data_IF_543907332514
#
_entry.id   IF_543907332514
#
_cell.length_a   1.000
_cell.length_b   1.000
_cell.length_c   1.000
_cell.angle_alpha   90.00
_cell.angle_beta   90.00
_cell.angle_gamma   90.00
#
_symmetry.space_group_name_H-M   'P 1'
#
loop_
_entity.id
_entity.type
_entity.pdbx_description
1 polymer ?
#
# COMPACT_ATOMS: atom_id res chain seq x y z
N UNK A 1 -12.98 -76.73 -32.94
CA UNK A 1 -12.66 -76.40 -31.47
C UNK A 1 -13.65 -75.63 -31.36
N UNK A 2 -14.33 -75.79 -30.16
CA UNK A 2 -15.58 -75.19 -30.20
C UNK A 2 -15.26 -73.74 -28.59
N UNK A 3 -15.09 -72.35 -29.37
CA UNK A 3 -15.04 -71.24 -27.92
C UNK A 3 -16.12 -71.18 -27.17
N UNK A 4 -15.70 -71.10 -26.10
CA UNK A 4 -16.59 -70.85 -24.86
C UNK A 4 -17.49 -69.31 -25.30
N UNK A 5 -18.31 -69.11 -25.17
CA UNK A 5 -18.94 -67.75 -24.81
C UNK A 5 -19.39 -67.71 -23.84
N UNK A 6 -18.41 -66.69 -23.35
CA UNK A 6 -18.36 -65.78 -22.34
C UNK A 6 -19.91 -65.20 -21.78
N UNK A 7 -20.64 -65.48 -20.85
CA UNK A 7 -21.84 -64.90 -20.97
C UNK A 7 -22.02 -63.26 -20.10
N UNK A 8 -21.54 -62.49 -21.08
CA UNK A 8 -21.25 -61.26 -20.21
C UNK A 8 -23.02 -60.92 -19.54
N UNK A 9 -23.31 -61.60 -18.45
CA UNK A 9 -24.10 -60.59 -17.49
C UNK A 9 -24.07 -59.41 -17.67
N UNK A 10 -25.43 -58.61 -18.40
CA UNK A 10 -25.61 -57.51 -18.10
C UNK A 10 -26.28 -57.39 -16.10
N UNK A 11 -25.17 -57.21 -15.61
CA UNK A 11 -25.63 -56.33 -14.83
C UNK A 11 -25.96 -54.65 -14.60
N UNK A 12 -27.36 -54.53 -14.71
CA UNK A 12 -27.65 -52.57 -14.68
C UNK A 12 -27.57 -52.37 -13.00
N UNK A 13 -27.44 -51.29 -12.94
CA UNK A 13 -26.81 -50.77 -11.93
C UNK A 13 -27.99 -50.44 -10.96
N UNK A 14 -28.22 -50.79 -9.89
CA UNK A 14 -29.08 -50.40 -8.76
C UNK A 14 -29.28 -49.06 -8.65
N UNK A 15 -30.18 -48.39 -8.34
CA UNK A 15 -30.81 -46.92 -8.17
C UNK A 15 -30.00 -46.82 -6.58
N UNK A 16 -29.82 -47.71 -5.81
CA UNK A 16 -29.05 -47.17 -4.57
C UNK A 16 -27.03 -46.72 -4.76
N UNK A 17 -26.79 -47.89 -6.36
CA UNK A 17 -25.58 -47.32 -6.31
C UNK A 17 -25.58 -45.81 -6.96
N UNK A 18 -26.57 -45.55 -7.87
CA UNK A 18 -26.84 -44.47 -8.33
C UNK A 18 -26.94 -43.15 -7.46
N UNK A 19 -27.34 -43.63 -6.36
CA UNK A 19 -27.96 -42.05 -5.12
C UNK A 19 -26.49 -42.18 -4.50
N UNK A 20 -25.57 -43.10 -4.51
CA UNK A 20 -24.60 -43.13 -3.44
C UNK A 20 -23.53 -42.58 -4.44
N UNK A 21 -23.04 -42.87 -5.26
CA UNK A 21 -22.27 -42.62 -6.89
C UNK A 21 -22.59 -41.19 -7.06
N UNK A 22 -23.82 -40.19 -6.97
CA UNK A 22 -24.08 -39.07 -7.43
C UNK A 22 -23.67 -37.87 -5.75
N UNK A 23 -24.03 -38.59 -4.54
CA UNK A 23 -23.82 -38.10 -3.10
C UNK A 23 -22.24 -38.04 -3.17
N UNK A 24 -21.17 -38.71 -3.46
CA UNK A 24 -19.71 -39.02 -3.83
C UNK A 24 -19.37 -37.84 -4.96
N UNK A 25 -20.14 -38.18 -6.13
CA UNK A 25 -20.01 -36.84 -6.92
C UNK A 25 -20.37 -35.33 -6.31
N UNK A 26 -21.49 -35.31 -6.44
CA UNK A 26 -21.36 -33.72 -5.42
C UNK A 26 -20.52 -33.34 -4.09
N UNK A 27 -20.54 -34.32 -3.40
CA UNK A 27 -19.25 -33.94 -2.45
C UNK A 27 -17.88 -33.57 -3.15
N UNK A 28 -17.52 -34.27 -3.82
CA UNK A 28 -15.96 -34.49 -4.27
C UNK A 28 -15.93 -32.92 -5.14
N UNK A 29 -16.89 -32.64 -6.01
CA UNK A 29 -16.73 -31.45 -6.65
C UNK A 29 -17.16 -30.28 -5.70
N UNK A 30 -18.01 -30.55 -5.06
CA UNK A 30 -18.19 -29.15 -3.90
C UNK A 30 -16.84 -28.73 -3.27
N UNK A 31 -15.98 -30.06 -2.91
CA UNK A 31 -14.85 -29.68 -2.20
C UNK A 31 -13.98 -29.33 -3.42
N UNK A 32 -13.61 -29.71 -4.16
CA UNK A 32 -13.09 -29.33 -5.25
C UNK A 32 -13.35 -27.52 -5.82
N UNK A 33 -14.76 -27.04 -5.66
CA UNK A 33 -15.22 -26.08 -5.95
C UNK A 33 -15.08 -24.74 -4.44
N UNK A 34 -14.60 -25.36 -3.53
CA UNK A 34 -14.32 -24.49 -2.67
C UNK A 34 -12.76 -24.23 -2.51
N UNK A 35 -12.11 -25.32 -2.66
CA UNK A 35 -10.73 -24.84 -2.91
C UNK A 35 -10.10 -23.98 -3.93
N UNK A 36 -10.76 -24.26 -5.46
CA UNK A 36 -10.76 -23.50 -6.16
C UNK A 36 -11.06 -22.08 -5.77
N UNK A 37 -12.32 -22.11 -5.17
CA UNK A 37 -12.44 -20.45 -4.85
C UNK A 37 -11.97 -19.67 -4.41
N UNK A 38 -11.20 -20.45 -2.82
CA UNK A 38 -9.98 -19.83 -1.86
C UNK A 38 -8.71 -19.70 -2.82
N UNK A 39 -8.31 -20.52 -3.77
CA UNK A 39 -7.27 -20.58 -4.57
C UNK A 39 -7.14 -18.94 -5.20
N UNK A 40 -8.78 -19.17 -5.53
CA UNK A 40 -8.86 -17.66 -6.89
C UNK A 40 -8.72 -16.44 -5.95
N UNK A 41 -9.12 -16.17 -4.93
CA UNK A 41 -9.26 -15.19 -3.61
C UNK A 41 -7.48 -14.83 -3.35
N UNK A 42 -7.14 -16.30 -2.52
CA UNK A 42 -5.88 -15.98 -1.88
C UNK A 42 -4.69 -15.05 -3.24
N UNK A 43 -4.85 -15.54 -4.41
CA UNK A 43 -3.96 -14.99 -5.80
C UNK A 43 -4.48 -13.93 -6.22
N UNK A 44 -5.89 -13.11 -5.80
CA UNK A 44 -5.92 -11.97 -6.59
C UNK A 44 -5.41 -11.16 -5.20
N UNK A 45 -5.56 -11.81 -4.17
CA UNK A 45 -5.15 -10.55 -2.44
C UNK A 45 -3.65 -10.79 -3.16
N UNK A 46 -3.12 -11.92 -3.36
CA UNK A 46 -1.63 -11.65 -3.84
C UNK A 46 -1.08 -10.75 -4.67
N UNK A 47 -1.81 -10.82 -5.98
CA UNK A 47 -1.49 -9.53 -6.80
C UNK A 47 -1.84 -8.25 -6.67
N UNK A 48 -3.24 -8.16 -5.74
CA UNK A 48 -3.36 -6.90 -4.99
C UNK A 48 -2.68 -6.44 -4.09
N UNK A 49 -1.47 -6.93 -3.09
CA UNK A 49 -0.97 -6.52 -2.38
C UNK A 49 0.57 -6.42 -3.42
N UNK A 50 0.73 -7.00 -4.08
CA UNK A 50 2.21 -6.39 -4.73
C UNK A 50 2.02 -5.53 -5.64
N UNK A 51 0.29 -4.95 -6.45
CA UNK A 51 0.26 -3.75 -6.91
C UNK A 51 0.27 -2.85 -6.01
N UNK A 52 -0.06 -2.94 -5.11
CA UNK A 52 0.09 -1.48 -3.80
C UNK A 52 1.44 -1.33 -3.39
N UNK A 53 2.60 -2.08 -3.30
CA UNK A 53 3.89 -2.45 -3.01
C UNK A 53 4.74 -2.04 -3.99
N UNK A 54 4.28 -2.03 -5.26
CA UNK A 54 4.96 -1.47 -6.34
C UNK A 54 4.58 0.02 -6.93
N UNK A 55 3.34 0.56 -6.30
CA UNK A 55 2.67 1.79 -6.24
C UNK A 55 3.65 2.46 -5.59
N UNK A 56 3.82 2.34 -4.27
CA UNK A 56 3.97 2.58 -2.69
C UNK A 56 5.65 2.72 -2.85
N UNK A 57 6.67 1.40 -3.73
CA UNK A 57 8.11 1.58 -4.13
C UNK A 57 7.99 2.59 -4.99
N UNK A 58 7.57 3.07 -6.00
CA UNK A 58 7.83 3.71 -6.86
C UNK A 58 7.38 4.90 -6.42
N UNK A 59 6.23 5.71 -5.94
CA UNK A 59 6.04 6.99 -4.87
C UNK A 59 7.43 7.23 -4.16
N UNK A 60 7.75 6.64 -3.35
CA UNK A 60 9.24 6.05 -2.14
C UNK A 60 10.42 6.22 -2.80
N UNK A 61 10.50 5.55 -4.06
CA UNK A 61 11.77 6.02 -4.62
C UNK A 61 12.02 7.60 -5.19
N UNK A 62 10.56 8.00 -5.31
CA UNK A 62 10.53 9.68 -6.31
C UNK A 62 10.56 10.57 -5.10
N UNK A 63 10.15 10.38 -3.59
CA UNK A 63 10.59 10.99 -2.67
C UNK A 63 12.14 11.10 -2.25
N UNK A 64 12.66 9.85 -2.20
CA UNK A 64 13.87 9.59 -1.76
C UNK A 64 14.93 10.22 -3.06
N UNK A 65 14.67 10.24 -4.20
CA UNK A 65 15.73 11.09 -4.64
C UNK A 65 15.46 12.35 -4.90
N UNK A 66 14.28 12.52 -4.71
CA UNK A 66 14.17 14.93 -4.85
C UNK A 66 15.07 14.55 -3.38
N UNK A 67 14.67 13.90 -1.97
CA UNK A 67 15.34 14.27 -0.94
C UNK A 67 17.01 14.17 -0.91
N UNK A 68 17.31 12.98 -1.44
CA UNK A 68 18.69 13.25 -1.93
C UNK A 68 19.44 14.12 -1.95
N UNK A 69 18.72 14.75 -3.24
CA UNK A 69 19.91 16.61 -3.37
C UNK A 69 19.79 17.26 -2.74
N UNK A 70 18.82 17.25 -1.23
CA UNK A 70 18.73 18.47 -0.49
C UNK A 70 19.85 18.18 0.87
N UNK A 71 20.11 19.39 0.90
CA UNK A 71 21.34 19.54 2.52
C UNK A 71 20.42 19.20 3.83
N UNK A 72 21.24 18.50 4.40
CA UNK A 72 20.44 17.98 5.85
C UNK A 72 19.51 19.85 7.02
N UNK A 73 20.45 20.21 6.40
CA UNK A 73 20.27 21.83 7.90
C UNK A 73 18.79 22.64 6.79
N UNK A 74 18.61 22.09 5.98
CA UNK A 74 17.31 22.64 5.62
C UNK A 74 16.10 21.98 5.54
N UNK A 75 16.01 20.54 6.09
CA UNK A 75 14.81 19.51 6.21
C UNK A 75 13.98 20.42 7.26
N UNK A 76 12.48 20.64 6.83
CA UNK A 76 11.68 21.25 8.14
C UNK A 76 10.62 20.49 7.70
N UNK A 77 9.78 19.69 8.96
CA UNK A 77 10.66 20.17 9.90
C UNK A 77 11.72 18.95 10.82
N UNK A 78 12.77 19.57 11.59
CA UNK A 78 13.79 18.67 12.08
C UNK A 78 13.42 17.74 13.27
N UNK A 79 12.23 17.20 12.42
CA UNK A 79 11.61 16.14 13.77
C UNK A 79 13.04 15.29 13.95
N UNK A 80 13.63 15.12 14.99
CA UNK A 80 14.36 14.37 15.03
C UNK A 80 13.64 12.83 16.09
N UNK A 81 14.24 11.68 15.34
CA UNK A 81 13.74 10.61 16.45
C UNK A 81 13.52 10.71 17.92
N UNK A 82 12.59 10.51 18.57
CA UNK A 82 11.04 9.36 18.20
C UNK A 82 10.31 10.35 17.54
N UNK A 83 10.09 11.48 16.58
CA UNK A 83 9.18 12.46 16.36
C UNK A 83 9.05 11.42 14.91
N UNK A 84 7.68 11.99 14.55
CA UNK A 84 7.65 11.73 13.15
C UNK A 84 7.11 13.10 12.44
N UNK A 85 6.88 13.25 10.71
CA UNK A 85 6.05 14.52 10.36
C UNK A 85 5.45 13.49 9.19
N UNK A 86 3.98 14.06 8.36
CA UNK A 86 3.64 13.68 7.38
C UNK A 86 3.98 14.89 6.49
N UNK A 87 4.72 15.73 6.76
CA UNK A 87 4.40 16.95 6.27
C UNK A 87 6.47 17.08 6.28
N UNK A 88 7.29 17.67 5.14
CA UNK A 88 8.43 17.85 5.18
C UNK A 88 8.60 18.73 3.94
N UNK A 89 9.60 19.95 3.85
CA UNK A 89 9.86 20.95 3.32
C UNK A 89 11.60 21.07 3.03
N UNK A 90 12.15 20.92 2.27
CA UNK A 90 13.28 21.34 1.52
C UNK A 90 13.67 21.66 0.24
N UNK A 91 14.91 22.83 0.48
CA UNK A 91 15.38 22.65 -1.13
C UNK A 91 15.66 21.69 -1.76
N UNK A 92 16.43 22.17 -3.03
CA UNK A 92 16.93 21.39 -3.94
C UNK A 92 18.09 21.65 -4.30
N UNK A 93 19.91 21.21 -4.42
CA UNK A 93 21.15 21.31 -5.10
C UNK A 93 19.75 21.83 -6.53
N UNK A 94 20.47 22.98 -7.13
CA UNK A 94 20.43 23.17 -8.63
C UNK A 94 21.85 23.41 -9.37
N UNK A 95 22.96 23.35 -8.79
CA UNK A 95 23.96 23.33 -9.17
C UNK A 95 24.80 24.20 -8.20
N UNK A 96 26.23 24.55 -8.51
CA UNK A 96 27.48 25.17 -8.14
C UNK A 96 27.22 26.31 -8.96
N UNK A 97 27.46 28.08 -8.61
CA UNK A 97 28.00 28.87 -8.91
C UNK A 97 29.14 29.66 -8.60
N UNK A 98 30.17 29.49 -8.93
CA UNK A 98 31.29 30.08 -8.01
C UNK A 98 31.39 28.71 -7.11
N UNK A 99 31.63 29.30 -5.81
CA UNK A 99 31.95 28.43 -4.68
C UNK A 99 30.62 28.35 -3.75
N UNK A 100 29.61 28.68 -4.36
CA UNK A 100 28.23 28.88 -4.07
C UNK A 100 27.14 27.76 -4.11
N UNK A 101 26.75 27.10 -3.12
CA UNK A 101 25.48 25.87 -3.85
C UNK A 101 24.11 26.75 -4.20
N UNK A 102 24.05 26.62 -5.25
CA UNK A 102 22.10 27.42 -5.62
C UNK A 102 21.14 26.66 -5.60
N UNK A 103 20.02 26.86 -4.64
CA UNK A 103 19.14 26.39 -4.31
C UNK A 103 18.04 26.46 -4.74
N UNK A 104 17.28 25.53 -4.86
CA UNK A 104 15.86 25.72 -5.63
C UNK A 104 15.18 26.94 -4.35
N UNK A 105 13.96 27.24 -5.12
CA UNK A 105 12.43 27.29 -3.81
C UNK A 105 12.20 26.29 -3.03
N UNK A 106 11.20 26.07 -2.11
CA UNK A 106 11.22 24.85 -1.33
C UNK A 106 10.05 23.84 -2.37
N UNK A 107 10.39 22.39 -1.98
CA UNK A 107 9.70 21.64 -2.25
C UNK A 107 8.96 21.21 -0.50
N UNK A 108 7.59 20.97 -0.80
CA UNK A 108 7.32 20.16 -0.01
C UNK A 108 6.82 18.65 -0.18
N UNK A 109 6.90 17.70 0.33
CA UNK A 109 5.83 16.61 0.45
C UNK A 109 4.87 16.39 1.56
N UNK A 110 3.83 15.73 1.46
CA UNK A 110 2.67 16.02 2.17
C UNK A 110 1.37 14.80 2.13
N UNK A 111 1.24 14.48 2.87
CA UNK A 111 -0.08 14.27 2.83
C UNK A 111 -1.21 15.03 2.86
N UNK A 112 -2.22 14.73 1.91
CA UNK A 112 -3.45 15.61 1.90
C UNK A 112 -4.66 14.68 1.71
N UNK A 113 -6.02 14.57 1.89
CA UNK A 113 -7.15 14.14 1.63
C UNK A 113 -7.41 14.21 0.60
N UNK A 114 -8.03 12.94 -0.44
CA UNK A 114 -8.68 12.69 -1.54
C UNK A 114 -9.65 14.55 -1.67
N UNK A 115 -9.70 14.26 -2.80
CA UNK A 115 -11.34 15.39 -3.32
C UNK A 115 -12.29 14.76 -3.32
N UNK A 116 -13.12 15.26 -1.81
CA UNK A 116 -14.53 14.62 -1.63
C UNK A 116 -14.24 14.05 -0.24
N UNK A 117 -12.84 14.05 0.85
CA UNK A 117 -12.87 13.16 2.03
C UNK A 117 -11.96 14.43 2.85
N UNK A 118 -13.14 14.25 3.98
CA UNK A 118 -12.69 14.97 4.71
C UNK A 118 -12.16 14.14 6.41
N UNK A 119 -11.50 14.45 7.58
CA UNK A 119 -11.05 13.60 8.61
C UNK A 119 -12.48 12.94 9.59
N UNK A 120 -13.07 12.67 8.66
CA UNK A 120 -14.42 12.03 9.92
C UNK A 120 -14.95 10.88 10.31
N UNK A 121 -14.13 9.97 10.15
CA UNK A 121 -14.31 8.45 10.23
C UNK A 121 -15.06 7.74 9.09
N UNK A 122 -15.64 8.72 8.49
CA UNK A 122 -16.27 7.72 7.40
C UNK A 122 -15.70 7.87 5.42
N UNK A 123 -16.30 6.97 4.52
CA UNK A 123 -16.27 6.99 3.69
C UNK A 123 -17.03 8.02 2.76
N UNK A 124 -16.44 9.58 2.33
CA UNK A 124 -16.98 10.39 1.81
C UNK A 124 -17.72 9.91 0.46
N UNK A 125 -16.11 9.65 0.05
CA UNK A 125 -16.34 9.61 -1.64
C UNK A 125 -17.04 8.28 -2.37
N UNK A 126 -16.88 7.46 -1.52
CA UNK A 126 -17.75 5.45 -1.89
C UNK A 126 -16.40 5.05 -2.24
N UNK A 127 -15.50 5.06 -2.82
CA UNK A 127 -14.18 4.13 -2.85
C UNK A 127 -14.14 2.75 -1.86
N UNK A 128 -15.14 3.12 -0.58
CA UNK A 128 -14.40 2.18 0.43
C UNK A 128 -13.39 2.10 1.35
N UNK A 129 -12.37 3.32 0.90
CA UNK A 129 -11.61 3.53 2.28
C UNK A 129 -12.06 4.53 2.48
N UNK A 130 -11.43 4.99 3.99
CA UNK A 130 -12.11 5.63 5.14
C UNK A 130 -10.65 6.80 5.38
N UNK A 131 -11.11 8.33 5.33
CA UNK A 131 -10.24 9.20 5.84
C UNK A 131 -9.63 9.11 4.73
N UNK A 132 -9.29 8.74 3.30
CA UNK A 132 -8.02 8.50 2.35
C UNK A 132 -7.64 9.61 2.18
N UNK A 133 -6.13 9.68 1.59
CA UNK A 133 -5.37 10.84 0.49
C UNK A 133 -4.37 10.06 -0.23
N UNK A 134 -3.90 11.33 -0.57
CA UNK A 134 -2.66 11.85 -1.42
C UNK A 134 -1.47 11.98 -0.99
N UNK A 135 -0.31 11.04 -1.69
CA UNK A 135 0.81 11.73 -1.28
C UNK A 135 1.02 12.54 -2.38
N UNK A 136 1.28 13.93 -2.07
CA UNK A 136 1.27 14.64 -2.86
C UNK A 136 2.90 15.23 -2.81
N UNK A 137 3.21 16.14 -3.53
CA UNK A 137 4.65 16.92 -4.02
C UNK A 137 3.98 18.49 -4.62
N UNK A 138 4.54 19.41 -3.74
CA UNK A 138 4.27 20.95 -4.13
C UNK A 138 6.13 21.45 -4.19
N UNK A 139 6.15 22.19 -5.41
CA UNK A 139 7.37 22.95 -5.49
C UNK A 139 6.98 24.46 -6.41
N UNK A 140 8.27 24.95 -5.61
CA UNK A 140 8.16 26.66 -5.13
C UNK A 140 6.92 27.23 -3.87
N UNK A 141 6.81 26.34 -3.18
CA UNK A 141 5.89 26.33 -1.70
C UNK A 141 5.99 27.82 -1.47
N UNK A 142 4.74 28.53 -1.73
CA UNK A 142 4.58 29.90 -0.94
C UNK A 142 5.12 31.25 -1.71
N UNK A 143 4.67 30.17 -3.50
CA UNK A 143 5.38 31.25 -4.88
C UNK A 143 4.30 31.23 -5.35
N UNK A 144 4.10 32.22 -6.62
CA UNK A 144 3.02 32.78 -7.32
C UNK A 144 3.33 31.31 -8.22
N UNK A 145 4.13 30.72 -8.15
CA UNK A 145 4.32 29.64 -9.27
C UNK A 145 4.47 27.87 -8.84
N UNK A 146 3.35 28.22 -7.31
CA UNK A 146 3.42 26.73 -6.87
C UNK A 146 2.63 25.81 -7.72
N UNK A 147 3.08 24.35 -7.92
CA UNK A 147 2.80 23.54 -8.25
C UNK A 147 2.31 21.94 -7.10
N UNK A 148 1.22 21.70 -7.96
CA UNK A 148 1.01 20.58 -7.05
C UNK A 148 0.82 19.32 -7.80
N UNK A 149 1.72 18.64 -7.58
CA UNK A 149 1.86 16.74 -8.63
C UNK A 149 1.59 15.83 -7.02
N UNK A 150 0.52 14.91 -7.68
CA UNK A 150 0.31 13.29 -6.65
C UNK A 150 0.94 13.06 -7.29
N UNK A 151 1.94 12.25 -6.34
CA UNK A 151 2.49 10.98 -6.48
C UNK A 151 2.06 9.36 -6.57
N UNK A 152 0.91 9.52 -5.37
CA UNK A 152 0.23 8.39 -5.23
C UNK A 152 -0.76 8.82 -4.46
N UNK A 153 -2.03 7.80 -4.75
CA UNK A 153 -3.40 8.40 -4.36
C UNK A 153 -3.83 6.57 -3.67
N UNK A 154 -4.97 6.75 -2.34
CA UNK A 154 -4.98 5.75 -1.80
C UNK A 154 -4.21 5.30 -0.32
N UNK A 155 -3.61 6.83 0.25
CA UNK A 155 -2.83 6.85 1.34
C UNK A 155 -3.52 7.07 2.72
N UNK A 156 -3.48 5.67 3.32
CA UNK A 156 -4.45 5.51 4.56
C UNK A 156 -4.21 6.92 6.06
N UNK A 157 -5.46 7.03 6.05
CA UNK A 157 -4.76 8.04 7.12
C UNK A 157 -3.37 7.51 8.21
N UNK A 158 -4.00 6.40 8.73
CA UNK A 158 -2.69 6.00 9.85
C UNK A 158 -1.59 5.09 8.88
N UNK A 159 -0.97 4.73 9.90
CA UNK A 159 0.14 3.47 9.21
C UNK A 159 -0.34 2.14 9.55
N UNK A 160 -0.07 0.95 8.75
CA UNK A 160 -0.56 -0.50 8.92
C UNK A 160 -0.37 -0.75 10.20
N UNK A 161 -0.76 -1.17 10.80
CA UNK A 161 -0.99 -1.53 12.41
C UNK A 161 -1.20 -0.93 13.39
N UNK A 162 -1.62 0.66 12.85
CA UNK A 162 -1.82 1.74 14.03
C UNK A 162 -3.19 1.80 14.45
N UNK A 163 -3.54 2.23 15.45
CA UNK A 163 -5.22 2.51 15.40
C UNK A 163 -5.20 4.18 16.72
N UNK A 164 -6.14 4.62 16.10
CA UNK A 164 -5.87 6.40 17.22
C UNK A 164 -5.83 6.07 18.37
N UNK A 165 -5.17 6.68 18.36
CA UNK A 165 -4.73 6.93 20.85
C UNK A 165 -4.25 5.98 21.18
N UNK A 166 -4.19 5.14 20.81
CA UNK A 166 -3.70 3.47 21.19
C UNK A 166 -2.11 3.79 22.00
N UNK A 167 -1.43 4.53 20.99
CA UNK A 167 -0.04 4.29 21.48
C UNK A 167 0.73 3.96 20.19
N UNK A 168 1.92 2.66 20.31
CA UNK A 168 2.40 2.11 19.33
C UNK A 168 1.86 0.72 19.65
N UNK A 169 1.12 0.19 18.60
CA UNK A 169 0.44 -0.71 18.45
C UNK A 169 1.41 -1.63 17.51
N UNK A 170 2.00 -1.28 16.77
CA UNK A 170 2.95 -1.88 15.78
C UNK A 170 4.34 -2.23 15.97
N UNK A 171 4.94 -1.52 17.18
CA UNK A 171 5.73 -1.87 18.05
C UNK A 171 7.01 -1.64 17.47
N UNK A 172 6.94 -0.31 16.36
CA UNK A 172 8.22 0.29 15.94
C UNK A 172 8.81 1.30 16.35
N UNK A 173 8.35 1.59 17.85
CA UNK A 173 8.69 2.97 18.49
C UNK A 173 8.28 4.63 18.39
N UNK A 174 7.53 4.66 17.28
CA UNK A 174 6.84 5.76 17.13
C UNK A 174 4.94 5.86 17.10
N UNK A 175 4.65 6.63 17.87
CA UNK A 175 2.71 6.57 18.42
C UNK A 175 1.70 7.11 17.43
N UNK A 176 0.87 6.52 17.11
CA UNK A 176 0.08 6.96 15.96
C UNK A 176 0.27 7.51 15.02
N UNK A 177 1.43 7.15 13.99
CA UNK A 177 1.70 7.47 12.52
C UNK A 177 0.77 7.68 11.81
N UNK A 178 1.13 8.35 11.03
CA UNK A 178 0.41 8.52 9.48
C UNK A 178 0.66 7.36 8.69
N UNK A 179 -0.01 7.10 7.60
CA UNK A 179 -0.16 6.20 7.30
C UNK A 179 1.52 7.32 5.58
N UNK A 180 1.21 7.67 5.53
CA UNK A 180 2.70 8.74 5.11
C UNK A 180 3.26 9.50 6.36
N UNK A 181 3.93 8.95 6.44
CA UNK A 181 5.03 9.40 7.65
C UNK A 181 6.64 9.41 7.21
N UNK A 182 7.70 10.02 7.73
CA UNK A 182 9.09 10.46 8.02
C UNK A 182 9.60 10.54 9.43
N UNK A 183 10.60 9.59 9.19
CA UNK A 183 10.92 9.75 10.41
C UNK A 183 13.12 10.22 10.60
N UNK A 184 13.16 11.10 11.01
CA UNK A 184 14.71 11.05 10.95
C UNK A 184 15.64 11.13 12.31
N UNK A 185 16.68 10.49 11.71
CA UNK A 185 17.49 10.11 12.44
C UNK A 185 19.60 10.47 12.11
N UNK A 186 19.78 11.74 12.81
CA UNK A 186 20.93 11.99 12.33
C UNK A 186 20.86 12.93 11.05
N UNK A 187 21.57 12.19 9.54
CA UNK A 187 21.47 12.46 8.04
C UNK A 187 20.50 11.70 7.55
N UNK A 188 19.86 10.40 7.74
CA UNK A 188 18.66 9.63 7.68
C UNK A 188 17.58 9.86 7.69
N UNK A 189 16.85 9.72 7.02
CA UNK A 189 15.12 9.65 6.83
C UNK A 189 14.98 8.76 6.26
N UNK A 190 13.97 8.17 7.58
CA UNK A 190 13.29 6.85 6.66
C UNK A 190 12.04 7.49 6.82
N UNK A 191 11.19 6.66 5.41
CA UNK A 191 10.13 7.28 4.96
C UNK A 191 9.41 5.92 4.64
N UNK A 192 8.01 6.15 5.41
CA UNK A 192 7.11 5.05 5.11
C UNK A 192 6.00 5.89 4.47
N UNK A 193 5.09 4.36 4.11
CA UNK A 193 3.90 4.49 2.82
C UNK A 193 3.10 3.39 3.03
N UNK A 194 1.96 3.99 3.34
CA UNK A 194 0.87 2.43 3.33
C UNK A 194 -0.02 2.85 2.81
N UNK A 195 0.08 2.06 1.70
CA UNK A 195 -1.76 2.17 0.57
C UNK A 195 -2.74 1.51 1.32
N UNK A 196 -3.54 1.59 0.93
CA UNK A 196 -4.77 0.83 1.06
C UNK A 196 -5.88 0.66 -0.49
N UNK A 197 -6.50 -0.35 -0.35
CA UNK A 197 -7.60 -0.49 -1.65
C UNK A 197 -8.20 -1.49 -1.42
N UNK A 198 -9.73 -1.42 -2.10
CA UNK A 198 -10.99 -1.96 -2.14
C UNK A 198 -10.84 -2.99 -2.98
N UNK A 199 -10.94 -4.42 -3.17
CA UNK A 199 -10.88 -5.50 -4.19
C UNK A 199 -12.64 -5.17 -4.56
N UNK A 200 -12.85 -5.37 -5.56
CA UNK A 200 -14.46 -5.57 -6.48
C UNK A 200 -15.27 -6.35 -5.10
N UNK A 201 -15.14 -7.38 -4.34
CA UNK A 201 -15.55 -8.27 -3.39
C UNK A 201 -15.85 -7.67 -2.34
N UNK A 202 -15.14 -6.62 -1.89
CA UNK A 202 -15.54 -5.39 -0.84
C UNK A 202 -14.16 -6.31 0.29
N UNK A 203 -13.32 -7.23 -0.21
CA UNK A 203 -12.18 -7.46 0.38
C UNK A 203 -10.95 -6.02 0.59
N UNK A 204 -10.63 -5.50 2.32
CA UNK A 204 -9.60 -4.66 1.90
C UNK A 204 -8.16 -5.23 1.75
N UNK A 205 -7.43 -4.50 1.18
CA UNK A 205 -5.84 -4.94 1.10
C UNK A 205 -4.79 -3.33 1.14
N UNK A 206 -4.12 -4.04 2.62
CA UNK A 206 -3.52 -2.51 3.05
C UNK A 206 -1.74 -3.25 2.38
N UNK A 207 -1.00 -2.27 2.37
CA UNK A 207 0.92 -2.51 2.09
C UNK A 207 1.57 -1.62 2.45
N UNK A 208 2.14 -1.65 3.69
CA UNK A 208 3.16 -0.29 3.95
C UNK A 208 4.47 -1.03 3.59
N UNK A 209 5.47 0.37 2.89
CA UNK A 209 6.33 0.15 2.73
C UNK A 209 7.23 0.95 2.79
N UNK A 210 8.79 0.73 3.31
CA UNK A 210 9.58 1.70 3.95
C UNK A 210 10.91 1.89 3.29
N UNK A 211 11.37 2.91 2.66
CA UNK A 211 12.71 3.22 2.21
C UNK A 211 13.84 4.39 3.36
N UNK A 212 14.99 3.92 3.40
CA UNK A 212 15.85 5.08 4.09
C UNK A 212 16.40 6.01 2.88
N UNK A 213 16.93 7.17 3.10
CA UNK A 213 17.60 8.19 2.35
C UNK A 213 18.21 8.87 3.39
N UNK A 214 19.95 9.04 3.01
CA UNK A 214 20.65 9.77 3.55
C UNK A 214 21.00 11.14 2.96
N UNK A 215 20.77 12.25 3.72
CA UNK A 215 20.67 13.42 3.57
C UNK A 215 22.54 13.56 3.46
N UNK A 216 22.65 15.10 2.33
CA UNK A 216 23.80 14.95 2.19
C UNK A 216 24.30 16.61 3.28
N UNK A 217 25.75 16.23 3.89
CA UNK A 217 26.19 17.83 4.93
C UNK A 217 26.97 18.15 3.60
#
# INVERSE_FOLDING_TARGET
MRRPRSNNRRGGFTLLEVLISSVLAIAVLGAAALVSSTTASAYRNTVLRADLANRARRALDRVALELASSSGDFVIPANETPAWTDDIQFPQALGVTGDVIDWSPLLQFAFEYEQGEIDDGLDNDGDGLVDEGNLVMRRDVGLATETRIVLCSGVTELLQGELPGLGDENGNGLEDEAGFCLERDGDVVTIRLTLARRDPRGGMATQTVETSVRLRN
#
